data_IF_957307795928
#
_entry.id   IF_957307795928
#
_cell.length_a   1.000
_cell.length_b   1.000
_cell.length_c   1.000
_cell.angle_alpha   90.00
_cell.angle_beta   90.00
_cell.angle_gamma   90.00
#
_symmetry.space_group_name_H-M   'P 1'
#
loop_
_entity.id
_entity.type
_entity.pdbx_description
1 polymer ?
#
# COMPACT_ATOMS: atom_id res chain seq x y z
N UNK A 1 4.83 -2.56 -16.12
CA UNK A 1 3.44 -2.01 -15.80
C UNK A 1 3.66 -1.02 -16.81
N UNK A 2 2.19 -0.74 -17.31
CA UNK A 2 1.56 -0.17 -18.38
C UNK A 2 0.48 0.34 -18.19
N UNK A 3 0.38 1.97 -18.18
CA UNK A 3 -1.04 2.33 -18.08
C UNK A 3 -1.39 3.27 -19.31
N UNK A 4 -2.70 3.37 -19.96
CA UNK A 4 -2.97 4.46 -20.86
C UNK A 4 -4.68 4.98 -20.40
N UNK A 5 -4.47 6.48 -20.89
CA UNK A 5 -5.47 7.10 -20.08
C UNK A 5 -5.95 8.24 -21.94
N UNK A 6 -6.94 8.09 -21.63
CA UNK A 6 -7.55 9.42 -22.75
C UNK A 6 -8.43 11.07 -21.84
N UNK A 7 -7.59 11.67 -21.90
CA UNK A 7 -7.91 12.96 -21.45
C UNK A 7 -8.30 13.83 -22.52
N UNK A 8 -9.72 14.58 -21.66
CA UNK A 8 -10.40 15.25 -22.51
C UNK A 8 -10.03 16.72 -22.87
N UNK A 9 -8.79 17.03 -21.98
CA UNK A 9 -8.27 18.58 -22.35
C UNK A 9 -7.23 17.88 -21.71
N UNK A 10 -5.98 19.09 -21.92
CA UNK A 10 -4.80 19.37 -21.24
C UNK A 10 -4.72 19.22 -20.01
N UNK A 11 -4.14 17.82 -19.03
CA UNK A 11 -4.78 17.72 -17.14
C UNK A 11 -3.57 17.17 -16.70
N UNK A 12 -3.50 17.71 -15.85
CA UNK A 12 -2.67 17.45 -14.75
C UNK A 12 -2.39 16.01 -13.84
N UNK A 13 -1.50 15.15 -14.12
CA UNK A 13 -1.59 14.10 -13.24
C UNK A 13 -0.55 14.33 -12.21
N UNK A 14 -0.68 13.32 -11.57
CA UNK A 14 0.48 13.27 -10.43
C UNK A 14 0.52 11.38 -10.18
N UNK A 15 1.61 11.09 -10.73
CA UNK A 15 1.90 9.84 -10.91
C UNK A 15 2.68 8.51 -9.46
N UNK A 16 2.62 7.87 -9.17
CA UNK A 16 3.12 7.02 -8.15
C UNK A 16 3.56 5.69 -8.49
N UNK A 17 4.58 5.34 -9.43
CA UNK A 17 4.74 3.66 -9.72
C UNK A 17 5.84 3.23 -9.61
N UNK A 18 7.13 3.90 -9.63
CA UNK A 18 8.20 3.44 -9.18
C UNK A 18 8.28 2.87 -7.92
N UNK A 19 9.51 1.51 -8.23
CA UNK A 19 9.89 1.35 -6.68
C UNK A 19 11.18 2.15 -5.95
N UNK A 20 10.91 2.18 -4.37
CA UNK A 20 11.44 2.79 -3.77
C UNK A 20 12.77 2.62 -3.39
N UNK A 21 13.91 3.02 -3.56
CA UNK A 21 15.47 2.38 -2.99
C UNK A 21 15.31 2.69 -1.79
N UNK A 22 15.83 1.85 -1.18
CA UNK A 22 15.20 1.96 0.38
C UNK A 22 16.57 0.65 1.31
N UNK A 23 16.35 0.75 2.59
CA UNK A 23 17.96 -0.13 3.33
C UNK A 23 17.63 -2.04 2.98
N UNK A 24 16.48 -2.15 3.09
CA UNK A 24 15.94 -3.77 2.72
C UNK A 24 15.68 -3.37 1.25
N UNK A 25 15.41 -3.32 0.46
CA UNK A 25 15.32 -2.90 -1.11
C UNK A 25 16.41 -2.24 -2.16
N UNK A 26 16.64 -2.48 -2.94
CA UNK A 26 17.44 -1.88 -3.89
C UNK A 26 17.01 -1.98 -5.32
N UNK A 27 16.99 -0.72 -5.98
CA UNK A 27 17.20 -0.76 -7.33
C UNK A 27 18.15 -0.74 -8.28
N UNK A 28 17.97 -1.99 -8.74
CA UNK A 28 19.08 -2.79 -10.22
C UNK A 28 18.77 -1.60 -11.10
N UNK A 29 18.12 -1.63 -11.67
CA UNK A 29 17.77 -1.20 -12.50
C UNK A 29 16.10 -0.92 -12.75
N UNK A 30 15.69 0.88 -13.57
CA UNK A 30 14.96 1.19 -13.56
C UNK A 30 15.22 2.13 -15.09
N UNK A 31 13.54 2.13 -15.78
CA UNK A 31 12.95 2.42 -16.86
C UNK A 31 11.80 2.93 -16.93
N UNK A 32 11.54 4.36 -17.00
CA UNK A 32 10.20 4.36 -16.91
C UNK A 32 10.13 5.76 -18.98
N UNK A 33 9.02 5.44 -19.42
CA UNK A 33 8.58 5.93 -20.70
C UNK A 33 7.10 6.15 -20.90
N UNK A 34 7.02 7.82 -21.25
CA UNK A 34 5.66 8.34 -21.23
C UNK A 34 5.07 8.20 -22.63
N UNK A 35 4.25 8.34 -23.02
CA UNK A 35 3.92 9.42 -24.26
C UNK A 35 4.19 10.89 -24.36
N UNK A 36 3.69 11.77 -25.59
CA UNK A 36 4.22 13.01 -25.53
C UNK A 36 3.34 13.98 -24.32
N UNK A 37 4.60 14.65 -23.85
CA UNK A 37 4.34 15.75 -22.33
C UNK A 37 4.62 16.70 -23.08
N UNK A 38 4.00 17.76 -22.42
CA UNK A 38 4.14 19.28 -22.17
C UNK A 38 4.91 19.77 -20.72
N UNK A 39 4.66 18.54 -19.89
CA UNK A 39 5.79 19.40 -18.52
C UNK A 39 5.47 17.98 -17.55
N UNK A 40 6.82 17.40 -17.57
CA UNK A 40 7.39 16.69 -15.99
C UNK A 40 8.27 17.65 -15.33
N UNK A 41 8.21 16.94 -13.52
CA UNK A 41 8.63 17.25 -12.23
C UNK A 41 8.71 15.77 -11.64
N UNK A 42 9.80 15.58 -10.73
CA UNK A 42 9.90 15.09 -9.93
C UNK A 42 9.58 15.63 -8.72
N UNK A 43 9.21 15.15 -7.67
CA UNK A 43 8.77 15.85 -6.27
C UNK A 43 8.86 14.81 -5.15
N UNK A 44 9.35 14.58 -3.89
CA UNK A 44 9.88 13.30 -2.57
C UNK A 44 8.63 13.54 -2.67
N UNK A 45 8.14 11.77 -2.23
CA UNK A 45 6.79 11.22 -2.11
C UNK A 45 6.86 10.98 -0.66
N UNK A 46 5.86 11.22 0.17
CA UNK A 46 5.99 10.61 1.64
C UNK A 46 6.71 10.04 2.22
N UNK A 47 7.40 10.76 3.33
CA UNK A 47 8.24 10.42 4.28
C UNK A 47 9.77 10.04 3.06
N UNK A 48 9.74 10.48 2.36
CA UNK A 48 11.10 10.66 1.49
C UNK A 48 11.11 9.17 0.68
N UNK A 49 10.01 8.25 1.22
CA UNK A 49 10.21 7.11 0.17
C UNK A 49 9.41 7.02 -1.39
N UNK A 50 10.80 7.10 -2.47
CA UNK A 50 10.52 7.32 -3.84
C UNK A 50 9.96 8.55 -4.06
N UNK A 51 9.73 8.48 -5.13
CA UNK A 51 9.27 9.84 -5.84
C UNK A 51 7.63 9.92 -6.51
N UNK A 52 7.10 10.85 -6.82
CA UNK A 52 5.83 11.31 -7.61
C UNK A 52 6.31 12.16 -8.48
N UNK A 53 5.29 11.82 -9.73
CA UNK A 53 5.61 12.46 -10.95
C UNK A 53 4.60 13.38 -11.31
N UNK A 54 5.23 14.76 -11.03
CA UNK A 54 3.39 15.67 -11.82
C UNK A 54 3.78 15.73 -13.44
N UNK A 55 3.41 15.29 -14.09
CA UNK A 55 2.75 15.12 -15.59
C UNK A 55 1.56 16.51 -15.88
N UNK A 56 1.66 16.91 -17.17
CA UNK A 56 0.75 17.57 -17.93
C UNK A 56 0.80 16.69 -19.24
N UNK A 57 0.00 16.30 -19.45
CA UNK A 57 -0.20 15.81 -20.72
C UNK A 57 -1.47 15.85 -21.62
N UNK A 58 -1.68 15.95 -22.80
CA UNK A 58 -3.18 16.62 -23.65
C UNK A 58 -3.06 14.91 -24.83
N UNK A 59 -4.62 15.05 -24.90
CA UNK A 59 -5.06 13.83 -25.51
C UNK A 59 -4.75 12.40 -24.98
N UNK A 60 -3.92 11.84 -25.47
CA UNK A 60 -3.71 9.81 -25.08
C UNK A 60 -2.40 10.51 -23.98
N UNK A 61 -2.21 9.69 -22.55
CA UNK A 61 -1.32 9.62 -21.77
C UNK A 61 -0.79 8.12 -21.95
N UNK A 62 0.01 7.81 -21.94
CA UNK A 62 0.66 6.34 -22.17
C UNK A 62 2.02 6.43 -20.96
N UNK A 63 1.80 5.45 -19.97
CA UNK A 63 2.97 5.50 -19.03
C UNK A 63 3.81 3.80 -19.23
N UNK A 64 4.58 3.75 -19.42
CA UNK A 64 5.43 2.04 -19.46
C UNK A 64 6.74 2.06 -18.15
N UNK A 65 6.93 1.40 -17.43
CA UNK A 65 7.58 1.47 -16.16
C UNK A 65 7.97 0.14 -16.36
N UNK A 66 9.63 -0.37 -16.30
CA UNK A 66 10.27 -1.62 -16.13
C UNK A 66 11.35 -1.77 -14.74
N UNK A 67 11.36 -2.31 -13.95
CA UNK A 67 12.57 -2.48 -13.25
C UNK A 67 13.26 -3.79 -12.42
N UNK A 68 14.09 -3.70 -12.42
CA UNK A 68 14.53 -5.07 -12.07
C UNK A 68 15.36 -4.61 -10.07
N UNK A 69 14.82 -4.89 -9.46
CA UNK A 69 15.19 -5.11 -7.75
C UNK A 69 15.46 -6.50 -6.91
N UNK A 70 16.23 -5.79 -5.78
CA UNK A 70 16.57 -6.97 -5.33
C UNK A 70 16.10 -6.83 -3.72
N UNK A 71 15.38 -7.47 -3.03
CA UNK A 71 15.19 -7.04 -1.63
C UNK A 71 15.76 -8.61 -0.50
N UNK A 72 16.48 -7.39 0.06
CA UNK A 72 17.33 -8.17 1.05
C UNK A 72 16.18 -7.88 2.49
N UNK A 73 14.84 -8.30 2.55
CA UNK A 73 14.38 -8.58 4.24
C UNK A 73 14.03 -10.12 4.52
N UNK A 74 14.57 -9.82 5.92
CA UNK A 74 14.15 -11.26 6.46
C UNK A 74 12.96 -11.69 6.98
N UNK A 75 12.93 -12.92 6.94
CA UNK A 75 11.14 -13.29 6.96
C UNK A 75 11.21 -13.91 8.30
N UNK A 76 10.57 -12.80 9.26
CA UNK A 76 10.03 -12.83 10.78
C UNK A 76 9.07 -13.60 10.97
N UNK A 77 9.18 -14.07 12.33
CA UNK A 77 7.65 -14.03 12.85
C UNK A 77 7.45 -13.20 13.37
N UNK A 78 6.08 -12.29 12.99
CA UNK A 78 5.67 -10.95 13.14
C UNK A 78 4.84 -11.24 14.67
N UNK A 79 4.15 -12.50 15.24
CA UNK A 79 3.96 -12.83 16.37
C UNK A 79 4.34 -12.44 17.64
N UNK A 80 5.76 -12.82 17.76
CA UNK A 80 6.72 -12.87 18.49
C UNK A 80 7.24 -11.65 18.92
N UNK A 81 6.73 -10.53 18.24
CA UNK A 81 7.56 -8.96 18.01
C UNK A 81 6.33 -7.61 19.28
N UNK A 82 7.04 -7.05 19.54
CA UNK A 82 6.60 -6.32 20.99
C UNK A 82 6.00 -5.20 20.07
N UNK A 83 4.39 -4.28 20.68
CA UNK A 83 4.78 -3.15 20.63
C UNK A 83 5.55 -2.18 21.19
N UNK A 84 6.11 -1.05 20.72
CA UNK A 84 5.91 0.14 21.64
C UNK A 84 5.20 0.66 22.17
N UNK A 85 5.49 1.34 23.45
CA UNK A 85 4.11 1.80 24.53
C UNK A 85 4.56 3.72 23.92
N UNK A 86 2.88 3.82 23.28
CA UNK A 86 2.66 5.54 23.03
C UNK A 86 3.85 6.45 23.31
N UNK A 87 3.94 6.33 24.70
CA UNK A 87 5.03 7.16 25.26
C UNK A 87 6.37 7.29 24.32
N UNK A 88 6.73 6.03 23.78
CA UNK A 88 8.16 5.58 23.57
C UNK A 88 8.55 5.77 22.65
N UNK A 89 7.27 5.96 21.42
CA UNK A 89 7.29 5.97 20.00
C UNK A 89 7.77 7.23 19.37
N UNK A 90 8.77 7.01 18.61
CA UNK A 90 9.43 8.39 17.98
C UNK A 90 8.42 9.00 17.07
N UNK A 91 8.88 10.33 16.69
CA UNK A 91 8.48 11.41 16.27
C UNK A 91 7.46 11.00 15.41
N UNK A 92 7.99 10.59 14.15
CA UNK A 92 7.49 9.64 12.94
C UNK A 92 6.58 8.71 12.83
N UNK A 93 6.27 8.36 13.61
CA UNK A 93 5.12 7.29 14.23
C UNK A 93 3.88 8.00 14.55
N UNK A 94 4.22 8.55 14.60
CA UNK A 94 2.80 9.72 15.75
C UNK A 94 1.52 9.80 15.30
N UNK A 95 2.44 10.35 13.67
CA UNK A 95 0.40 10.52 12.88
C UNK A 95 -0.01 9.30 12.06
N UNK A 96 1.06 8.31 12.36
CA UNK A 96 0.14 6.93 11.54
C UNK A 96 -0.53 5.84 13.01
N UNK A 97 -0.87 6.88 13.89
CA UNK A 97 -1.82 6.71 15.18
C UNK A 97 -3.20 6.87 14.66
N UNK A 98 -3.10 8.21 13.97
CA UNK A 98 -4.51 9.06 13.96
C UNK A 98 -5.20 8.33 12.54
N UNK A 99 -6.67 9.21 12.90
CA UNK A 99 -7.49 8.58 12.03
C UNK A 99 -7.67 9.50 10.36
N UNK A 100 -7.95 8.74 9.31
CA UNK A 100 -7.29 9.36 7.71
C UNK A 100 -8.73 9.26 7.06
N UNK A 101 -8.77 9.80 5.84
CA UNK A 101 -10.06 9.30 4.90
C UNK A 101 -10.32 8.63 4.90
N UNK A 102 -9.58 7.30 4.65
CA UNK A 102 -9.55 5.95 4.83
C UNK A 102 -10.03 5.39 5.85
N UNK A 103 -9.25 5.60 6.69
CA UNK A 103 -8.56 4.61 8.40
C UNK A 103 -9.49 5.96 9.14
N UNK A 104 -11.34 5.28 9.78
CA UNK A 104 -11.75 5.74 10.72
C UNK A 104 -11.30 5.14 12.22
N UNK A 105 -10.32 5.15 12.84
CA UNK A 105 -9.86 4.07 13.49
C UNK A 105 -10.24 4.21 14.66
N UNK A 106 -10.62 6.09 15.12
CA UNK A 106 -11.54 6.91 16.61
C UNK A 106 -12.94 6.15 16.80
N UNK A 107 -13.42 5.60 15.28
CA UNK A 107 -14.82 4.60 15.43
C UNK A 107 -14.35 3.11 15.94
N UNK A 108 -13.70 2.52 16.37
CA UNK A 108 -13.10 1.25 16.38
C UNK A 108 -12.69 0.45 17.53
N UNK A 109 -12.07 1.44 18.16
CA UNK A 109 -11.80 1.22 19.62
C UNK A 109 -12.38 -0.02 20.38
N UNK A 110 -14.14 0.59 20.55
CA UNK A 110 -14.70 -0.95 21.67
C UNK A 110 -14.68 -2.53 20.53
N UNK A 111 -14.68 -2.16 19.35
CA UNK A 111 -14.93 -3.27 18.65
C UNK A 111 -13.37 -4.22 18.69
N UNK A 112 -12.37 -3.22 18.63
CA UNK A 112 -10.73 -3.53 18.55
C UNK A 112 -10.31 -4.21 20.04
N UNK A 113 -11.28 -3.34 20.92
CA UNK A 113 -10.87 -3.70 22.27
C UNK A 113 -11.54 -5.50 22.82
N UNK A 114 -12.99 -5.64 22.82
CA UNK A 114 -13.38 -6.52 23.24
C UNK A 114 -13.14 -7.77 21.87
N UNK A 115 -12.60 -7.88 20.90
CA UNK A 115 -12.21 -8.74 20.08
C UNK A 115 -11.08 -8.86 19.93
N UNK A 116 -9.71 -8.29 20.52
CA UNK A 116 -8.59 -8.41 20.43
C UNK A 116 -7.69 -8.09 21.68
N UNK A 117 -8.47 -6.97 22.69
CA UNK A 117 -7.71 -6.92 24.06
C UNK A 117 -6.75 -7.61 24.79
N UNK A 118 -7.18 -9.20 24.48
CA UNK A 118 -6.77 -9.91 25.50
C UNK A 118 -4.91 -10.23 24.64
N UNK A 119 -4.84 -9.76 23.60
CA UNK A 119 -3.71 -9.87 22.74
C UNK A 119 -2.76 -8.34 22.90
N UNK A 120 -1.47 -8.44 22.76
CA UNK A 120 -0.76 -7.08 22.65
C UNK A 120 0.23 -7.32 21.29
N UNK A 121 1.15 -6.24 20.91
CA UNK A 121 1.88 -6.42 19.89
C UNK A 121 1.87 -6.72 18.62
N UNK A 122 2.57 -7.89 17.90
CA UNK A 122 2.86 -8.89 16.54
C UNK A 122 1.40 -9.48 17.01
N UNK A 123 1.41 -10.59 18.00
CA UNK A 123 0.38 -11.33 18.25
C UNK A 123 -0.77 -11.12 17.95
N UNK A 124 -1.30 -9.68 18.11
CA UNK A 124 -2.56 -8.84 18.04
C UNK A 124 -2.89 -8.80 16.72
N UNK A 125 -2.07 -8.06 16.11
CA UNK A 125 -1.77 -8.06 14.14
C UNK A 125 -2.23 -9.29 13.89
N UNK A 126 -1.40 -10.08 14.12
CA UNK A 126 -1.47 -11.44 13.47
C UNK A 126 -2.95 -12.39 13.56
N UNK A 127 -3.26 -12.23 14.60
CA UNK A 127 -4.95 -12.71 15.39
C UNK A 127 -6.13 -11.47 14.07
N UNK A 128 -5.61 -9.91 14.09
CA UNK A 128 -6.84 -9.20 12.78
C UNK A 128 -6.44 -9.27 11.88
N UNK A 129 -5.20 -10.02 11.05
CA UNK A 129 -4.99 -10.64 9.57
C UNK A 129 -5.63 -11.70 9.28
N UNK A 130 -5.90 -12.94 10.75
CA UNK A 130 -6.77 -14.57 10.68
C UNK A 130 -7.62 -13.93 10.58
N UNK A 131 -8.73 -13.07 11.20
CA UNK A 131 -9.90 -12.52 11.31
C UNK A 131 -10.41 -11.79 10.61
N UNK A 132 -9.57 -10.84 9.60
CA UNK A 132 -9.94 -10.22 8.31
C UNK A 132 -9.97 -11.21 7.25
N UNK A 133 -8.55 -12.21 7.22
CA UNK A 133 -8.85 -13.48 5.88
C UNK A 133 -10.02 -14.37 6.16
N UNK A 134 -10.90 -14.62 7.08
CA UNK A 134 -11.91 -15.62 7.62
C UNK A 134 -13.11 -14.79 7.59
N UNK A 135 -13.01 -13.46 7.81
CA UNK A 135 -14.58 -12.76 7.53
C UNK A 135 -14.87 -12.10 6.56
N UNK A 136 -13.53 -11.76 5.76
CA UNK A 136 -13.91 -11.16 4.21
C UNK A 136 -13.73 -11.71 3.48
N UNK A 137 -14.51 -11.65 2.09
CA UNK A 137 -14.13 -11.93 0.77
C UNK A 137 -13.51 -11.02 -0.19
N UNK A 138 -12.36 -11.43 -0.90
CA UNK A 138 -11.91 -10.65 -2.24
C UNK A 138 -12.98 -10.73 -2.94
N UNK A 139 -13.49 -9.49 -3.37
CA UNK A 139 -14.36 -9.60 -4.71
C UNK A 139 -14.04 -8.54 -5.56
N UNK A 140 -13.39 -7.92 -6.50
CA UNK A 140 -13.40 -7.50 -7.73
C UNK A 140 -14.49 -6.83 -7.95
N UNK A 141 -14.39 -5.30 -8.20
CA UNK A 141 -15.53 -4.48 -8.54
C UNK A 141 -16.64 -4.50 -6.97
N UNK A 142 -15.84 -4.91 -5.58
CA UNK A 142 -16.94 -4.58 -4.43
C UNK A 142 -17.44 -3.20 -4.15
N UNK A 143 -15.77 -2.94 -4.34
CA UNK A 143 -15.09 -1.34 -3.89
C UNK A 143 -15.05 -0.08 -5.05
N UNK A 144 -14.98 1.15 -4.06
CA UNK A 144 -14.91 1.89 -5.07
C UNK A 144 -14.07 3.40 -4.84
N UNK A 145 -13.10 3.89 -4.96
CA UNK A 145 -12.13 5.28 -5.09
C UNK A 145 -12.91 5.84 -3.34
N UNK A 146 -14.21 5.77 -3.10
CA UNK A 146 -14.81 6.57 -1.76
C UNK A 146 -14.96 5.43 -0.96
N UNK A 147 -14.95 4.35 -0.82
CA UNK A 147 -14.70 3.11 -0.05
C UNK A 147 -13.91 3.13 1.30
N UNK A 148 -14.34 3.36 2.43
CA UNK A 148 -13.79 3.15 3.48
C UNK A 148 -13.27 1.84 4.08
N UNK A 149 -12.31 2.03 4.90
CA UNK A 149 -12.64 1.17 6.77
C UNK A 149 -13.59 0.07 7.11
N UNK A 150 -14.18 1.41 7.28
CA UNK A 150 -15.45 1.05 7.65
C UNK A 150 -17.01 0.61 7.19
N UNK A 151 -16.42 1.27 5.75
CA UNK A 151 -17.67 0.59 4.42
C UNK A 151 -17.29 -1.27 4.34
N UNK A 152 -16.12 -1.25 4.02
CA UNK A 152 -15.42 -2.67 4.49
C UNK A 152 -16.10 -3.57 5.40
N UNK A 153 -16.15 -3.17 6.30
CA UNK A 153 -15.96 -3.59 7.99
C UNK A 153 -17.58 -3.91 7.94
N UNK A 154 -18.43 -3.58 7.24
CA UNK A 154 -20.32 -3.68 7.05
C UNK A 154 -20.17 -4.29 5.88
N UNK A 155 -19.77 -4.17 5.28
CA UNK A 155 -19.83 -5.72 3.75
C UNK A 155 -19.44 -6.54 3.40
N UNK A 156 -17.88 -6.88 4.13
CA UNK A 156 -17.19 -8.10 4.60
C UNK A 156 -16.35 -8.56 3.19
N UNK A 157 -16.60 -7.31 2.58
CA UNK A 157 -16.20 -7.54 1.15
C UNK A 157 -15.34 -6.51 0.37
N UNK A 158 -13.71 -6.84 -0.44
CA UNK A 158 -13.47 -5.74 -0.78
C UNK A 158 -12.18 -6.34 -1.52
N UNK A 159 -11.16 -5.36 -1.93
CA UNK A 159 -9.73 -5.70 -2.57
C UNK A 159 -8.74 -5.18 -1.77
N UNK A 160 -7.63 -5.43 -2.02
CA UNK A 160 -6.32 -5.49 -1.29
C UNK A 160 -6.17 -4.11 -0.36
N UNK A 161 -6.61 -3.08 -1.39
CA UNK A 161 -6.84 -1.55 -0.68
C UNK A 161 -7.41 -1.80 0.63
N UNK A 162 -8.85 -2.14 0.26
CA UNK A 162 -10.04 -2.14 1.49
C UNK A 162 -9.26 -3.38 2.81
N UNK A 163 -8.48 -4.44 2.50
CA UNK A 163 -8.27 -5.03 3.37
C UNK A 163 -7.23 -4.64 4.23
N UNK A 164 -6.32 -3.84 3.50
CA UNK A 164 -4.63 -2.86 4.39
C UNK A 164 -5.37 -1.85 4.85
N UNK A 165 -6.76 -1.00 4.76
CA UNK A 165 -7.53 -0.03 5.06
C UNK A 165 -8.21 -0.33 6.73
N UNK A 166 -8.73 -1.19 6.17
CA UNK A 166 -9.52 -2.01 7.92
C UNK A 166 -8.11 -2.67 8.67
N UNK A 167 -7.01 -3.32 8.23
CA UNK A 167 -5.80 -3.50 9.27
C UNK A 167 -5.59 -2.47 9.64
N UNK A 168 -5.12 -1.35 8.85
CA UNK A 168 -4.18 -0.10 9.57
C UNK A 168 -5.16 0.63 10.73
N UNK A 169 -6.47 0.67 9.95
CA UNK A 169 -7.96 0.77 11.62
C UNK A 169 -8.12 0.33 12.38
N UNK A 170 -8.17 -1.24 12.68
CA UNK A 170 -7.66 -1.78 13.80
C UNK A 170 -6.19 -1.98 14.79
N UNK A 171 -5.30 -1.69 13.72
CA UNK A 171 -3.85 -1.54 14.22
C UNK A 171 -4.28 -0.51 15.21
N UNK A 172 -4.71 1.11 14.19
CA UNK A 172 -4.37 2.71 15.33
C UNK A 172 -5.46 2.42 16.07
N UNK A 173 -6.48 1.60 16.33
CA UNK A 173 -7.20 1.59 17.32
C UNK A 173 -7.13 0.99 18.61
N UNK A 174 -5.59 0.36 18.03
CA UNK A 174 -5.53 -0.62 19.29
C UNK A 174 -3.49 -0.05 20.22
N UNK A 175 -3.74 1.54 19.56
CA UNK A 175 -2.59 2.43 19.46
C UNK A 175 -1.32 1.94 19.24
N UNK A 176 -1.54 0.72 17.73
CA UNK A 176 0.22 0.41 17.24
C UNK A 176 0.07 1.69 15.83
N UNK A 177 0.89 2.28 15.69
CA UNK A 177 1.04 2.84 14.40
C UNK A 177 1.36 2.07 13.59
N UNK A 178 0.63 2.18 12.51
CA UNK A 178 0.38 1.61 11.23
C UNK A 178 -0.15 2.77 9.69
N UNK A 179 0.92 2.30 8.89
CA UNK A 179 0.44 2.91 7.48
C UNK A 179 0.46 2.14 6.30
N UNK A 180 -0.35 2.65 5.54
CA UNK A 180 -0.38 2.01 4.25
C UNK A 180 0.73 2.54 3.00
N UNK A 181 0.32 1.18 2.48
CA UNK A 181 1.92 0.50 1.65
C UNK A 181 1.17 -0.02 0.26
N UNK A 182 1.81 1.02 -1.11
CA UNK A 182 1.30 0.49 -2.47
C UNK A 182 3.03 -0.55 -3.14
N UNK A 183 2.60 -1.81 -3.36
CA UNK A 183 3.26 -2.00 -3.50
C UNK A 183 3.29 -3.29 -5.42
N UNK A 184 4.60 -3.47 -5.67
CA UNK A 184 4.05 -4.80 -6.31
C UNK A 184 5.03 -5.87 -5.73
N UNK A 185 4.05 -7.02 -6.12
CA UNK A 185 4.18 -8.64 -5.48
C UNK A 185 3.79 -9.35 -6.35
N UNK A 186 4.49 -10.56 -6.73
CA UNK A 186 4.90 -11.88 -7.80
C UNK A 186 3.33 -12.59 -7.14
N UNK A 187 3.12 -12.70 -5.82
CA UNK A 187 1.91 -13.15 -5.79
C UNK A 187 0.42 -13.27 -5.80
N UNK A 188 0.63 -12.30 -6.26
CA UNK A 188 -1.12 -11.57 -6.33
C UNK A 188 -1.45 -11.92 -7.71
N UNK A 189 -3.05 -12.68 -7.54
CA UNK A 189 -3.85 -13.27 -8.25
C UNK A 189 -5.46 -12.53 -8.42
N UNK A 190 -5.68 -11.99 -9.92
CA UNK A 190 -4.66 -11.60 -10.92
C UNK A 190 -4.03 -10.78 -10.67
N UNK A 191 -3.36 -10.80 -11.33
CA UNK A 191 -1.47 -9.74 -11.41
C UNK A 191 -2.51 -8.26 -11.65
N UNK A 192 -1.79 -7.67 -10.44
CA UNK A 192 -2.32 -5.93 -10.63
C UNK A 192 -1.18 -5.20 -9.05
N UNK A 193 -1.87 -4.04 -9.57
CA UNK A 193 -0.50 -3.52 -8.33
C UNK A 193 -1.37 -4.01 -7.02
N UNK A 194 -0.57 -4.26 -5.93
CA UNK A 194 -0.86 -4.38 -4.38
C UNK A 194 -0.99 -3.58 -3.65
N UNK A 195 -1.80 -3.54 -2.65
CA UNK A 195 -2.00 -2.62 -0.72
C UNK A 195 -1.86 -3.46 0.27
N UNK A 196 -0.47 -3.10 0.93
CA UNK A 196 -0.53 -3.77 2.35
C UNK A 196 -0.18 -2.51 3.18
N UNK A 197 -0.01 -2.90 4.24
CA UNK A 197 0.25 -2.16 5.62
C UNK A 197 1.52 -2.59 5.76
N UNK A 198 1.73 -1.30 6.36
CA UNK A 198 3.22 -1.53 7.52
C UNK A 198 3.36 -0.78 8.98
N UNK A 199 3.23 -1.71 9.81
CA UNK A 199 3.48 -1.91 11.25
C UNK A 199 4.17 -1.67 12.11
N UNK A 200 4.35 -0.73 13.17
CA UNK A 200 5.63 -0.37 13.64
C UNK A 200 5.36 -1.24 15.07
N UNK A 201 6.45 -2.23 15.02
CA UNK A 201 6.71 -3.21 16.27
C UNK A 201 8.36 -2.81 16.31
N UNK A 202 8.84 -3.22 17.45
CA UNK A 202 9.83 -3.41 18.00
C UNK A 202 11.45 -2.19 17.63
N UNK A 203 10.50 -1.09 16.88
CA UNK A 203 11.17 -0.12 16.76
C UNK A 203 11.48 -0.13 15.51
N UNK A 204 10.65 -0.95 14.45
CA UNK A 204 10.85 -0.55 13.17
C UNK A 204 9.39 -0.79 12.28
N UNK A 205 9.24 -0.75 11.10
CA UNK A 205 8.31 -0.65 10.39
C UNK A 205 8.32 -2.17 9.99
N UNK A 206 6.86 -2.96 9.43
CA UNK A 206 7.50 -4.65 8.73
C UNK A 206 5.85 -4.77 8.17
N UNK A 207 6.19 -4.90 7.21
CA UNK A 207 4.75 -5.72 5.73
C UNK A 207 4.44 -6.32 6.27
N UNK A 208 2.83 -6.24 6.16
CA UNK A 208 1.71 -7.10 6.72
C UNK A 208 0.38 -7.37 5.23
N UNK A 209 0.44 -8.38 4.66
CA UNK A 209 -0.57 -8.20 3.74
C UNK A 209 -1.87 -9.10 4.34
N UNK A 210 -2.63 -8.52 4.49
CA UNK A 210 -4.57 -8.74 4.95
C UNK A 210 -4.81 -10.14 4.25
N UNK A 211 -4.49 -9.26 2.71
CA UNK A 211 -5.05 -10.76 2.29
C UNK A 211 -4.37 -11.96 1.84
N UNK A 212 -3.44 -11.98 2.16
CA UNK A 212 -2.45 -12.99 2.16
C UNK A 212 -1.50 -13.80 0.94
N UNK A 213 -2.07 -12.70 0.41
CA UNK A 213 -1.24 -12.94 -1.37
C UNK A 213 0.28 -13.07 -1.88
N UNK A 214 0.68 -12.03 -0.88
CA UNK A 214 2.17 -11.84 -1.01
C UNK A 214 2.86 -11.80 0.50
N UNK A 215 3.87 -12.86 0.73
CA UNK A 215 5.01 -12.56 1.74
C UNK A 215 5.82 -11.52 1.68
N UNK A 216 6.29 -10.91 2.80
CA UNK A 216 6.91 -9.52 3.17
C UNK A 216 8.32 -9.79 2.57
N UNK A 217 8.72 -10.76 2.12
CA UNK A 217 10.14 -10.74 1.62
C UNK A 217 10.32 -10.87 0.28
N UNK A 218 8.80 -10.79 -0.58
CA UNK A 218 8.86 -10.74 -1.77
C UNK A 218 7.77 -9.56 -2.52
N UNK A 219 7.86 -8.72 -1.48
CA UNK A 219 6.65 -7.52 -1.82
C UNK A 219 8.00 -6.48 -2.38
N UNK A 220 8.30 -5.12 -3.46
CA UNK A 220 8.36 -4.44 -3.74
C UNK A 220 7.76 -3.15 -2.97
N UNK A 221 8.54 -2.28 -2.29
CA UNK A 221 7.38 -1.02 -2.53
C UNK A 221 7.69 0.07 -3.44
N UNK A 222 6.20 0.74 -3.38
CA UNK A 222 6.29 2.06 -4.47
C UNK A 222 6.70 2.94 -3.52
N UNK A 223 5.27 3.19 -2.46
CA UNK A 223 5.10 4.62 -1.47
C UNK A 223 4.40 3.87 -0.31
N UNK A 224 4.24 5.04 0.45
CA UNK A 224 3.94 5.06 1.91
C UNK A 224 2.92 5.85 2.26
N UNK A 225 2.32 5.73 3.20
CA UNK A 225 0.93 7.01 3.26
C UNK A 225 -0.06 6.72 4.90
N UNK A 226 -0.62 7.67 4.93
CA UNK A 226 -1.39 7.26 6.12
C UNK A 226 -2.53 6.36 5.37
N UNK A 227 -3.30 6.61 4.09
CA UNK A 227 -3.81 5.81 3.56
C UNK A 227 -3.44 6.04 2.12
N UNK A 228 -4.63 5.65 1.29
CA UNK A 228 -4.63 5.92 0.01
C UNK A 228 -4.45 6.56 -1.08
N UNK A 229 -4.77 7.94 0.32
CA UNK A 229 -5.25 9.35 -0.27
C UNK A 229 -3.15 9.96 -0.70
N UNK A 230 -2.56 9.76 -0.31
CA UNK A 230 -1.36 9.76 -0.04
C UNK A 230 -0.33 9.16 -1.02
N UNK A 231 -0.95 7.96 -1.66
CA UNK A 231 -0.05 7.35 -2.35
C UNK A 231 -0.84 6.36 -3.61
N UNK A 232 -1.88 7.27 -3.82
CA UNK A 232 -2.49 6.59 -5.29
C UNK A 232 -1.66 6.76 -6.98
N UNK A 233 -1.57 5.22 -7.28
CA UNK A 233 -0.45 5.04 -8.64
C UNK A 233 -1.05 6.13 -9.29
N UNK A 234 -2.11 6.72 -9.72
CA UNK A 234 -2.16 7.83 -10.25
C UNK A 234 -3.33 8.80 -9.69
N UNK A 235 -2.99 10.61 -9.63
CA UNK A 235 -3.74 11.13 -8.79
C UNK A 235 -4.42 12.02 -10.55
N UNK A 236 -5.88 12.33 -10.74
CA UNK A 236 -5.93 13.18 -11.88
C UNK A 236 -6.92 14.56 -11.70
N UNK A 237 -6.18 15.54 -11.92
CA UNK A 237 -6.21 16.69 -11.35
C UNK A 237 -7.28 17.63 -12.97
N UNK A 238 -8.15 16.81 -13.56
CA UNK A 238 -9.19 17.23 -14.38
C UNK A 238 -10.03 16.01 -14.91
N UNK A 239 -9.90 15.49 -16.37
CA UNK A 239 -11.32 14.33 -16.64
C UNK A 239 -9.94 13.57 -17.47
N UNK A 240 -10.43 12.16 -16.92
CA UNK A 240 -9.65 11.04 -17.56
C UNK A 240 -10.41 9.83 -17.78
N UNK A 241 -10.53 9.30 -18.66
CA UNK A 241 -10.88 8.15 -19.08
C UNK A 241 -9.82 6.56 -19.15
N UNK A 242 -10.01 5.51 -18.52
CA UNK A 242 -9.09 4.26 -18.54
C UNK A 242 -9.54 3.48 -19.84
N UNK A 243 -8.37 3.79 -20.11
CA UNK A 243 -7.60 2.98 -21.69
C UNK A 243 -7.45 1.58 -21.56
N UNK A 244 -6.26 1.08 -20.27
CA UNK A 244 -6.41 0.45 -20.20
C UNK A 244 -4.84 -0.19 -19.44
N UNK A 245 -4.74 -1.20 -18.70
CA UNK A 245 -3.59 -1.31 -17.48
C UNK A 245 -3.49 -2.58 -17.55
N UNK A 246 -1.74 -3.39 -17.35
CA UNK A 246 -0.99 -4.20 -17.23
C UNK A 246 0.12 -3.96 -15.99
N UNK A 247 0.09 -5.20 -14.73
CA UNK A 247 0.78 -5.09 -14.14
C UNK A 247 1.35 -6.72 -14.56
N UNK A 248 2.74 -6.87 -14.23
CA UNK A 248 3.45 -7.85 -14.17
C UNK A 248 4.54 -8.41 -13.30
N UNK A 249 4.60 -8.63 -12.39
CA UNK A 249 5.89 -8.92 -11.75
C UNK A 249 6.18 -10.72 -11.65
N UNK A 250 7.39 -10.72 -11.85
CA UNK A 250 8.16 -12.30 -11.94
C UNK A 250 9.15 -11.80 -10.92
N UNK A 251 9.26 -13.18 -10.00
CA UNK A 251 10.59 -13.45 -9.73
C UNK A 251 11.38 -14.19 -10.80
N UNK A 252 12.91 -13.88 -10.82
CA UNK A 252 13.57 -14.84 -11.64
C UNK A 252 13.73 -16.14 -10.64
N UNK A 253 13.10 -17.27 -12.43
CA UNK A 253 13.55 -18.62 -11.59
C UNK A 253 15.25 -18.85 -10.73
N UNK A 254 14.88 -18.91 -9.71
CA UNK A 254 16.06 -19.21 -8.92
C UNK A 254 16.94 -20.40 -9.88
N UNK A 255 18.15 -20.07 -10.83
CA UNK A 255 19.20 -21.80 -11.01
C UNK A 255 19.35 -22.10 -9.31
N UNK A 256 18.84 -22.73 -8.87
CA UNK A 256 19.58 -23.92 -8.25
C UNK A 256 19.91 -24.84 -9.03
N UNK A 257 21.16 -25.75 -8.68
CA UNK A 257 21.17 -26.83 -8.83
C UNK A 257 20.68 -28.21 -7.90
#
# INVERSE_FOLDING_TARGET
>A
MHLAYELSEATDLLLQVEVADVADQQVLMSDIDFSDLSHLARVPAEEGLGDRIWIRADGEFRCTYKSSIQVDRPVLDLSALNAVKPHLLPWHTVRYLMPSRYCQSDQFSSFTDAQFGHLDGGAKIDAMCAWIHSAFEYVPGSSNAQTTARDTFVQRQGICRDFAHVLITLARASGIPARFVSVYAPGVTPQDFHAVAEIYLEGTWHLVDATGMAPADTIARIGVGQDAADVAFLGVFGQARFIEQSVVVTKPESDFP
#
